data_IF_110051259484
#
_entry.id   IF_110051259484
#
_cell.length_a   1.000
_cell.length_b   1.000
_cell.length_c   1.000
_cell.angle_alpha   90.00
_cell.angle_beta   90.00
_cell.angle_gamma   90.00
#
_symmetry.space_group_name_H-M   'P 1'
#
loop_
_entity.id
_entity.type
_entity.pdbx_description
1 polymer ?
#
# COMPACT_ATOMS: atom_id res chain seq x y z
N UNK A 1 -3.60 2.98 9.73
CA UNK A 1 -4.06 1.92 8.58
C UNK A 1 -5.49 2.41 7.78
N UNK A 2 -5.19 2.12 6.48
CA UNK A 2 -6.24 2.60 6.08
C UNK A 2 -7.41 1.18 5.27
N UNK A 3 -8.47 1.51 5.27
CA UNK A 3 -9.09 0.27 4.44
C UNK A 3 -9.86 1.05 3.43
N UNK A 4 -10.29 0.47 2.49
CA UNK A 4 -11.16 0.49 1.36
C UNK A 4 -11.58 -0.45 0.39
N UNK A 5 -12.49 -0.46 -0.03
CA UNK A 5 -13.24 -1.34 -0.65
C UNK A 5 -14.15 -1.10 -1.92
N UNK A 6 -14.14 -1.82 -2.81
CA UNK A 6 -14.49 -1.71 -3.84
C UNK A 6 -15.35 -2.81 -5.01
N UNK A 7 -16.23 -2.52 -5.88
CA UNK A 7 -16.74 -4.05 -6.71
C UNK A 7 -15.84 -3.93 -7.42
N UNK A 8 -14.33 -4.43 -7.73
CA UNK A 8 -13.47 -4.76 -8.60
C UNK A 8 -12.07 -5.68 -7.62
N UNK A 9 -12.33 -6.64 -8.80
CA UNK A 9 -11.62 -7.69 -8.43
C UNK A 9 -10.62 -7.91 -7.75
N UNK A 10 -9.95 -9.01 -7.23
CA UNK A 10 -8.52 -8.86 -6.13
C UNK A 10 -7.82 -8.46 -7.54
N UNK A 11 -7.33 -9.51 -8.72
CA UNK A 11 -6.26 -9.07 -9.85
C UNK A 11 -6.20 -7.75 -10.06
N UNK A 12 -7.62 -6.91 -10.22
CA UNK A 12 -7.06 -5.79 -11.61
C UNK A 12 -6.78 -5.02 -10.03
N UNK A 13 -7.19 -5.34 -8.53
CA UNK A 13 -6.41 -4.47 -7.47
C UNK A 13 -5.40 -4.06 -7.22
N UNK A 14 -4.89 -5.47 -7.41
CA UNK A 14 -3.22 -5.88 -6.97
C UNK A 14 -2.95 -4.84 -8.25
N UNK A 15 -3.29 -4.80 -9.63
CA UNK A 15 -2.21 -3.98 -9.95
C UNK A 15 -2.59 -2.42 -9.97
N UNK A 16 -3.86 -2.30 -9.77
CA UNK A 16 -3.69 -1.08 -9.11
C UNK A 16 -3.02 -0.53 -7.89
N UNK A 17 -3.39 -1.60 -7.21
CA UNK A 17 -2.27 -1.06 -5.86
C UNK A 17 -0.49 -0.96 -6.29
N UNK A 18 -0.29 -1.76 -7.62
CA UNK A 18 0.83 -1.43 -7.91
C UNK A 18 1.44 -0.21 -8.60
N UNK A 19 0.21 0.49 -9.31
CA UNK A 19 0.48 1.29 -10.19
C UNK A 19 0.12 2.82 -9.18
N UNK A 20 -0.75 2.35 -8.00
CA UNK A 20 -0.69 3.83 -7.04
C UNK A 20 0.72 3.64 -6.37
N UNK A 21 1.40 2.78 -5.67
CA UNK A 21 2.41 2.70 -5.38
C UNK A 21 3.76 3.31 -6.01
N UNK A 22 3.79 3.56 -7.25
CA UNK A 22 4.75 3.70 -8.68
C UNK A 22 4.51 5.27 -8.81
N UNK A 23 3.43 5.87 -8.32
CA UNK A 23 2.98 7.15 -8.27
C UNK A 23 3.42 8.13 -6.87
N UNK A 24 4.10 6.88 -6.20
CA UNK A 24 4.06 7.55 -4.29
C UNK A 24 5.48 8.61 -4.54
N UNK A 25 6.40 8.62 -5.98
CA UNK A 25 7.43 9.14 -5.86
C UNK A 25 8.54 8.23 -6.59
N UNK A 26 9.43 9.42 -6.73
CA UNK A 26 10.93 8.55 -7.34
C UNK A 26 11.80 7.80 -6.87
N UNK A 27 11.68 7.60 -5.39
CA UNK A 27 12.04 6.38 -4.59
C UNK A 27 11.60 5.86 -4.00
N UNK A 28 10.48 5.27 -5.01
CA UNK A 28 10.05 4.34 -4.50
C UNK A 28 10.06 2.92 -4.91
N UNK A 29 10.00 1.93 -4.74
CA UNK A 29 10.23 0.38 -4.92
C UNK A 29 9.12 -0.50 -4.27
N UNK A 30 8.63 -1.54 -5.10
CA UNK A 30 7.90 -2.39 -4.87
C UNK A 30 9.23 -3.53 -4.24
N UNK A 31 9.27 -3.86 -2.97
CA UNK A 31 9.91 -4.66 -2.65
C UNK A 31 9.81 -6.76 -2.65
N UNK A 32 8.39 -6.40 -2.77
CA UNK A 32 8.40 -7.71 -2.58
C UNK A 32 6.42 -8.03 -2.86
N UNK A 33 6.19 -9.31 -3.22
CA UNK A 33 4.61 -9.45 -3.48
C UNK A 33 4.33 -10.81 -2.94
N UNK A 34 3.35 -11.49 -2.22
CA UNK A 34 3.19 -12.72 -1.89
C UNK A 34 1.46 -12.83 -1.87
N UNK A 35 0.61 -14.13 -2.02
CA UNK A 35 -0.34 -13.90 -2.26
C UNK A 35 -0.89 -15.85 -2.10
N UNK A 36 -1.98 -16.30 -2.12
CA UNK A 36 -2.59 -17.01 -1.64
C UNK A 36 -4.05 -17.32 -2.45
N UNK A 37 -4.16 -18.06 -3.14
CA UNK A 37 -5.73 -18.36 -3.90
C UNK A 37 -6.23 -19.54 -2.80
N UNK A 38 -7.55 -19.72 -2.78
CA UNK A 38 -8.22 -20.67 -1.69
C UNK A 38 -9.64 -20.73 -2.68
N UNK A 39 -10.34 -21.45 -3.49
CA UNK A 39 -11.86 -21.66 -3.94
C UNK A 39 -11.81 -20.22 -4.52
N UNK A 40 -12.87 -19.59 -4.75
CA UNK A 40 -12.90 -18.15 -5.51
C UNK A 40 -12.50 -17.32 -4.38
N UNK A 41 -11.79 -17.29 -3.10
CA UNK A 41 -11.12 -15.81 -3.12
C UNK A 41 -9.42 -15.61 -3.36
N UNK A 42 -8.75 -14.65 -2.77
CA UNK A 42 -7.64 -14.48 -2.67
C UNK A 42 -7.15 -13.57 -2.33
N UNK A 43 -5.79 -13.49 -1.85
CA UNK A 43 -5.14 -12.60 -0.96
C UNK A 43 -3.76 -12.14 -1.47
N UNK A 44 -3.70 -11.10 -1.62
CA UNK A 44 -2.47 -10.60 -2.19
C UNK A 44 -1.48 -9.46 -1.02
N UNK A 45 -0.44 -9.62 -0.93
CA UNK A 45 0.16 -8.31 0.59
C UNK A 45 1.31 -7.78 -0.78
N UNK A 46 1.41 -6.75 -0.82
CA UNK A 46 2.67 -6.34 -1.49
C UNK A 46 3.19 -4.91 -0.61
N UNK A 47 4.63 -4.88 -0.91
CA UNK A 47 5.34 -4.42 0.46
C UNK A 47 6.25 -3.41 -0.66
N UNK A 48 6.24 -2.28 -0.09
CA UNK A 48 7.11 -1.22 -1.07
C UNK A 48 7.93 -0.24 0.21
N UNK A 49 8.98 0.15 -0.68
CA UNK A 49 9.99 0.87 0.08
C UNK A 49 9.63 2.37 -0.29
N UNK A 50 9.78 3.31 0.17
CA UNK A 50 10.41 4.56 -0.20
C UNK A 50 11.12 5.56 0.80
N UNK A 51 12.67 5.64 0.28
CA UNK A 51 13.34 7.01 0.66
C UNK A 51 12.46 8.12 0.91
N UNK A 52 12.96 8.48 2.98
CA UNK A 52 12.67 10.13 3.00
C UNK A 52 13.72 10.40 3.17
N UNK A 53 14.09 11.83 2.66
CA UNK A 53 15.36 12.31 2.86
C UNK A 53 15.30 13.29 4.15
N UNK A 54 14.14 13.31 4.86
CA UNK A 54 14.17 14.16 5.98
C UNK A 54 14.67 13.00 6.98
N UNK A 55 14.35 12.28 7.01
CA UNK A 55 14.81 11.15 7.92
C UNK A 55 15.80 10.16 7.67
N UNK A 56 16.78 10.29 6.58
CA UNK A 56 17.81 9.94 6.29
C UNK A 56 17.26 8.38 5.88
N UNK A 57 16.54 7.72 5.76
CA UNK A 57 15.93 6.48 5.94
C UNK A 57 14.52 5.66 5.42
N UNK A 58 14.71 4.69 4.67
CA UNK A 58 13.67 4.17 3.86
C UNK A 58 12.46 3.63 5.18
N UNK A 59 11.10 4.42 4.49
CA UNK A 59 9.98 3.77 5.39
C UNK A 59 8.76 2.66 4.44
N UNK A 60 8.60 1.61 5.02
CA UNK A 60 7.47 0.78 4.20
C UNK A 60 6.10 1.13 4.40
N UNK A 61 5.79 0.82 3.35
CA UNK A 61 3.42 0.51 2.84
C UNK A 61 3.64 -1.19 2.90
N UNK A 62 2.51 -1.30 3.85
CA UNK A 62 2.30 -2.98 3.33
C UNK A 62 1.20 -3.22 3.26
N UNK A 63 0.33 -3.15 1.89
CA UNK A 63 -0.70 -3.61 1.32
C UNK A 63 -1.18 -4.85 0.91
N UNK A 64 -2.55 -5.19 1.95
CA UNK A 64 -3.01 -6.22 1.54
C UNK A 64 -3.98 -6.19 0.54
N UNK A 65 -4.66 -7.30 -0.24
CA UNK A 65 -5.74 -6.93 -1.39
C UNK A 65 -6.54 -8.19 -1.04
N UNK A 66 -7.31 -8.49 -0.96
CA UNK A 66 -8.13 -9.70 -0.05
C UNK A 66 -9.50 -9.35 -0.42
N UNK A 67 -9.79 -10.83 -1.62
CA UNK A 67 -11.85 -10.94 -1.82
C UNK A 67 -11.66 -11.84 -2.77
N UNK A 68 -12.38 -11.87 -3.91
CA UNK A 68 -12.87 -12.22 -5.26
C UNK A 68 -12.60 -11.82 -6.41
N UNK A 69 -13.12 -12.15 -7.45
CA UNK A 69 -12.91 -12.04 -8.72
C UNK A 69 -13.80 -10.82 -9.06
N UNK A 70 -14.74 -10.40 -7.70
CA UNK A 70 -15.90 -9.37 -8.44
C UNK A 70 -15.80 -7.85 -6.98
N UNK A 71 -15.47 -8.13 -6.11
CA UNK A 71 -14.82 -7.00 -5.22
C UNK A 71 -13.69 -7.59 -4.36
N UNK A 72 -13.62 -6.68 -3.33
CA UNK A 72 -11.62 -6.99 -2.92
C UNK A 72 -11.71 -5.63 -2.13
N UNK A 73 -11.53 -5.43 -1.03
CA UNK A 73 -10.64 -4.96 0.24
C UNK A 73 -9.59 -4.52 -0.44
N UNK A 74 -8.79 -3.17 0.06
CA UNK A 74 -7.78 -2.71 0.30
C UNK A 74 -7.41 -2.05 1.87
N UNK A 75 -6.34 -2.85 2.18
CA UNK A 75 -5.64 -2.42 3.33
C UNK A 75 -4.34 -1.82 3.47
N UNK A 76 -3.88 -1.08 3.84
CA UNK A 76 -2.46 -0.71 3.88
C UNK A 76 -2.24 0.02 5.10
N UNK A 77 -0.88 -0.02 5.73
CA UNK A 77 -0.20 0.23 6.47
C UNK A 77 0.93 0.58 6.60
N UNK A 78 1.74 1.75 6.99
CA UNK A 78 3.32 2.60 6.80
C UNK A 78 3.64 2.14 8.05
N UNK A 79 4.78 1.68 7.86
CA UNK A 79 6.08 1.47 9.31
C UNK A 79 7.32 2.06 8.77
N UNK A 80 7.50 2.72 9.65
CA UNK A 80 9.26 3.01 9.26
C UNK A 80 10.37 3.11 10.04
N UNK A 81 11.59 2.45 9.29
CA UNK A 81 12.88 2.32 10.00
C UNK A 81 12.87 3.64 11.24
N UNK A 82 14.14 2.88 11.93
CA UNK A 82 14.60 4.01 12.74
C UNK A 82 14.00 4.10 14.09
N UNK A 83 15.09 4.48 14.89
CA UNK A 83 14.96 4.96 16.78
C UNK A 83 15.15 6.25 16.69
N UNK A 84 14.78 6.97 18.41
CA UNK A 84 15.11 8.07 18.60
C UNK A 84 14.50 9.38 17.79
N UNK A 85 15.34 10.59 17.31
CA UNK A 85 14.69 11.74 17.09
C UNK A 85 13.90 11.68 15.46
N UNK A 86 14.81 10.98 14.97
CA UNK A 86 14.32 10.63 13.75
C UNK A 86 13.50 9.59 12.82
N UNK A 87 12.74 9.04 14.04
CA UNK A 87 11.88 7.93 13.82
C UNK A 87 10.34 8.45 12.80
N UNK A 88 10.43 8.09 11.86
CA UNK A 88 9.37 7.50 11.39
C UNK A 88 8.11 7.87 11.74
N UNK A 89 7.49 8.87 12.60
CA UNK A 89 6.69 9.21 13.37
C UNK A 89 4.82 8.92 12.83
N UNK A 90 4.17 9.23 13.96
CA UNK A 90 2.69 8.64 13.80
C UNK A 90 2.00 9.63 12.58
N UNK A 91 2.72 11.05 12.48
CA UNK A 91 2.31 11.45 11.77
C UNK A 91 2.12 11.82 9.97
N UNK A 92 3.60 11.25 10.17
CA UNK A 92 4.31 10.85 8.80
C UNK A 92 3.69 9.57 8.64
N UNK A 93 3.56 8.90 9.00
CA UNK A 93 2.86 7.08 8.50
C UNK A 93 1.58 7.68 8.23
N UNK A 94 0.87 8.77 8.58
CA UNK A 94 -0.45 8.88 8.32
C UNK A 94 -0.60 9.09 7.10
N UNK A 95 0.47 9.93 6.84
CA UNK A 95 0.27 10.69 5.78
C UNK A 95 1.25 10.14 4.61
N UNK A 96 1.80 9.07 4.69
CA UNK A 96 2.37 8.20 3.78
C UNK A 96 0.88 7.11 3.27
N UNK A 97 0.13 6.53 4.20
CA UNK A 97 -0.73 5.83 3.98
C UNK A 97 -1.97 6.34 3.17
N UNK A 98 -2.50 7.98 3.69
CA UNK A 98 -3.09 8.63 3.14
C UNK A 98 -3.01 9.34 1.46
N UNK A 99 -1.18 9.43 1.14
CA UNK A 99 -0.93 9.70 -0.24
C UNK A 99 -1.33 8.37 -0.84
N UNK A 100 -1.04 7.03 -0.59
CA UNK A 100 -1.63 5.89 -1.39
C UNK A 100 -2.89 6.15 -1.64
N UNK A 101 -4.02 6.26 0.07
CA UNK A 101 -5.32 6.59 -0.59
C UNK A 101 -5.55 7.59 -1.68
N UNK A 102 -4.97 8.37 -1.55
CA UNK A 102 -5.22 9.54 -2.87
C UNK A 102 -4.96 9.03 -3.88
N UNK A 103 -3.70 8.20 -4.09
CA UNK A 103 -3.64 7.80 -5.62
C UNK A 103 -4.09 6.58 -5.93
N UNK A 104 -5.10 5.58 -5.08
CA UNK A 104 -5.79 4.59 -5.41
C UNK A 104 -7.31 5.54 -5.37
N UNK A 105 -8.09 6.05 -5.22
CA UNK A 105 -9.14 7.43 -5.36
C UNK A 105 -8.83 7.51 -6.62
N UNK A 106 -7.49 8.19 -7.47
CA UNK A 106 -7.12 8.47 -8.72
C UNK A 106 -7.51 7.59 -9.64
N UNK A 107 -7.30 6.35 -9.02
CA UNK A 107 -7.62 5.18 -10.36
C UNK A 107 -8.87 4.53 -10.26
N UNK A 108 -9.40 5.22 -9.64
CA UNK A 108 -10.95 4.91 -9.62
C UNK A 108 -11.22 3.97 -8.42
N UNK A 109 -10.67 3.60 -7.35
CA UNK A 109 -10.96 2.94 -5.86
C UNK A 109 -11.44 3.46 -5.10
N UNK A 110 -12.66 3.45 -4.38
CA UNK A 110 -13.16 3.87 -3.28
C UNK A 110 -12.89 3.68 -1.94
#
# INVERSE_FOLDING_TARGET
>A
MISMSAKIGVSTAASMVSQAIGRLGTTVEQAGEMGRTWEDRSVRVIVAEKYFMRIGSFASLTVMVSGDAESSRVEAVASGAGDGLLNFNWGARQDFEEDFRRQMRDLGYA
#
